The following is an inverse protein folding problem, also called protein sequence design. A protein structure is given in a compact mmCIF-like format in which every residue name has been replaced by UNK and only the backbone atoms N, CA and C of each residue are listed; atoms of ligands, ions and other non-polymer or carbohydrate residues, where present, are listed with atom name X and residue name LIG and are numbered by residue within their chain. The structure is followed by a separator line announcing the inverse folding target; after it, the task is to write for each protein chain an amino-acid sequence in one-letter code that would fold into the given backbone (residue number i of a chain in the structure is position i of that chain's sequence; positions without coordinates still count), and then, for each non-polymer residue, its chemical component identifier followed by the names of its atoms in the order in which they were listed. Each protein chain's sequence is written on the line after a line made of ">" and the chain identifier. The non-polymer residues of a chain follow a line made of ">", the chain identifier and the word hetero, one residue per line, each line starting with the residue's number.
data_IF_269888621275
#
_entry.id   IF_269888621275
#
_cell.length_a   1.000
_cell.length_b   1.000
_cell.length_c   1.000
_cell.angle_alpha   90.00
_cell.angle_beta   90.00
_cell.angle_gamma   90.00
#
_symmetry.space_group_name_H-M   'P 1'
#
loop_
_entity.id
_entity.type
_entity.pdbx_description
1 polymer ?
#
# COMPACT_ATOMS: atom_id res chain seq x y z
N UNK A 1 -16.09 8.21 -4.59
CA UNK A 1 -14.37 8.45 -4.88
C UNK A 1 -13.79 7.63 -3.52
N UNK A 2 -12.96 6.28 -3.96
CA UNK A 2 -12.43 5.56 -2.96
C UNK A 2 -11.13 6.34 -2.67
N UNK A 3 -11.04 6.62 -1.27
CA UNK A 3 -10.01 7.56 -0.27
C UNK A 3 -8.82 6.50 -0.07
N UNK A 4 -7.53 7.39 -0.64
CA UNK A 4 -6.19 6.22 -0.34
C UNK A 4 -5.64 7.27 0.61
N UNK A 5 -4.86 6.51 1.21
CA UNK A 5 -3.80 6.96 2.20
C UNK A 5 -2.44 6.05 1.58
N UNK A 6 -1.68 6.98 1.52
CA UNK A 6 -0.07 6.25 0.70
C UNK A 6 1.03 6.32 1.53
N UNK A 7 1.87 5.56 1.92
CA UNK A 7 3.11 4.99 2.90
C UNK A 7 4.02 4.76 2.11
N UNK A 8 4.86 5.57 2.25
CA UNK A 8 6.40 5.46 1.87
C UNK A 8 6.56 6.38 0.11
N UNK A 9 7.11 7.23 0.47
CA UNK A 9 7.42 7.91 -1.30
C UNK A 9 8.53 8.13 -1.86
N UNK A 10 9.27 6.61 -1.64
CA UNK A 10 10.01 6.73 -2.44
C UNK A 10 10.01 6.40 -4.25
N UNK A 11 10.95 5.90 -4.68
CA UNK A 11 10.54 5.96 -6.02
C UNK A 11 9.19 5.07 -6.85
N UNK A 12 9.39 3.98 -5.96
CA UNK A 12 7.80 2.88 -5.63
C UNK A 12 6.76 3.89 -5.70
N UNK A 13 6.59 4.37 -4.29
CA UNK A 13 5.55 4.69 -3.83
C UNK A 13 5.17 6.21 -4.90
N UNK A 14 5.80 6.98 -5.55
CA UNK A 14 5.66 8.01 -6.28
C UNK A 14 5.01 7.71 -7.65
N UNK A 15 5.39 6.11 -7.78
CA UNK A 15 4.70 5.99 -9.06
C UNK A 15 3.41 5.67 -9.11
N UNK A 16 3.24 4.83 -8.15
CA UNK A 16 1.83 4.84 -6.90
C UNK A 16 0.75 6.33 -7.32
N UNK A 17 1.51 6.82 -6.47
CA UNK A 17 0.75 8.32 -6.40
C UNK A 17 0.50 8.64 -7.49
N UNK A 18 1.26 9.23 -8.83
CA UNK A 18 0.89 9.66 -9.65
C UNK A 18 -0.25 8.66 -10.66
N UNK A 19 -0.27 7.30 -10.56
CA UNK A 19 -1.13 6.27 -10.98
C UNK A 19 -2.73 7.07 -10.08
N UNK A 20 -2.35 6.96 -8.75
CA UNK A 20 -3.69 6.91 -8.24
C UNK A 20 -4.42 8.29 -7.95
N UNK A 21 -3.53 8.84 -8.34
CA UNK A 21 -4.34 11.12 -8.64
C UNK A 21 -4.63 11.00 -9.88
N UNK A 22 -3.93 10.12 -11.03
CA UNK A 22 -4.59 10.35 -12.13
C UNK A 22 -6.13 9.33 -12.69
N UNK A 23 -6.05 8.41 -11.99
CA UNK A 23 -7.14 7.39 -11.90
C UNK A 23 -8.56 8.60 -11.23
N UNK A 24 -9.33 8.39 -12.22
CA UNK A 24 -10.64 9.30 -11.52
C UNK A 24 -11.64 8.70 -10.66
N UNK A 25 -11.32 7.35 -10.25
CA UNK A 25 -11.91 6.52 -8.80
C UNK A 25 -11.57 6.69 -7.62
N UNK A 26 -10.34 7.15 -7.83
CA UNK A 26 -9.33 7.25 -6.37
C UNK A 26 -8.97 9.16 -5.96
N UNK A 27 -9.12 9.08 -4.99
CA UNK A 27 -9.02 10.44 -4.29
C UNK A 27 -7.70 10.19 -2.97
N UNK A 28 -6.30 10.56 -3.30
CA UNK A 28 -5.03 10.14 -2.34
C UNK A 28 -5.44 11.35 -1.42
N UNK A 29 -5.89 11.06 -0.45
CA UNK A 29 -6.05 12.08 0.86
C UNK A 29 -5.15 12.10 1.84
N UNK A 30 -4.31 10.86 1.87
CA UNK A 30 -3.18 11.34 2.69
C UNK A 30 -1.89 10.49 2.00
N UNK A 31 -0.70 11.42 2.81
CA UNK A 31 0.84 10.55 2.33
C UNK A 31 1.63 10.30 3.50
N UNK A 32 2.27 9.46 3.72
CA UNK A 32 2.99 9.32 5.03
C UNK A 32 4.50 8.81 4.47
N UNK A 33 5.83 9.55 4.57
CA UNK A 33 6.69 8.91 4.92
C UNK A 33 7.65 9.68 6.30
N UNK A 34 8.83 9.06 6.52
CA UNK A 34 9.38 9.12 7.50
C UNK A 34 10.41 10.64 7.11
N UNK A 35 10.68 10.36 5.81
CA UNK A 35 11.52 11.98 5.27
C UNK A 35 10.65 12.76 5.37
N UNK A 36 10.28 13.47 6.19
CA UNK A 36 9.08 14.66 6.33
C UNK A 36 9.37 15.81 5.08
N UNK A 37 10.27 16.10 4.93
CA UNK A 37 10.23 16.96 3.53
C UNK A 37 10.11 16.16 2.09
N UNK A 38 10.40 14.91 2.39
CA UNK A 38 9.86 14.44 0.91
C UNK A 38 8.14 14.10 0.96
N UNK A 39 7.90 13.71 2.43
CA UNK A 39 6.52 14.09 2.47
C UNK A 39 5.67 14.88 2.44
N UNK A 40 5.88 16.30 2.78
CA UNK A 40 5.58 17.51 2.23
C UNK A 40 5.46 18.10 1.03
N UNK A 41 6.65 17.65 0.12
CA UNK A 41 7.20 17.66 -1.19
C UNK A 41 6.21 17.01 -2.44
N UNK A 42 5.96 15.79 -1.78
CA UNK A 42 4.92 14.48 -2.70
C UNK A 42 3.72 15.21 -2.56
N UNK A 43 3.40 15.52 -1.24
CA UNK A 43 1.77 15.76 -0.89
C UNK A 43 1.36 16.80 -1.67
N UNK A 44 2.10 18.09 -1.58
CA UNK A 44 1.77 19.29 -2.98
C UNK A 44 1.56 18.62 -4.02
N UNK A 45 2.19 17.52 -4.69
CA UNK A 45 2.27 17.66 -5.98
C UNK A 45 0.95 16.73 -6.38
N UNK A 46 0.52 15.90 -5.01
CA UNK A 46 -0.67 15.13 -5.04
C UNK A 46 -1.97 15.73 -5.09
N UNK A 47 -1.56 16.97 -4.13
CA UNK A 47 -3.30 17.89 -3.45
C UNK A 47 -3.31 16.65 -2.40
N UNK A 48 -2.80 16.00 -1.60
CA UNK A 48 -2.82 15.64 -0.52
C UNK A 48 -2.32 16.20 0.63
N UNK A 49 -2.95 15.26 1.57
CA UNK A 49 -2.26 15.75 3.60
C UNK A 49 -1.40 15.62 3.75
N UNK A 50 -0.25 15.80 4.32
CA UNK A 50 1.12 14.98 4.45
C UNK A 50 0.82 14.38 6.08
N UNK A 51 0.89 13.29 6.52
CA UNK A 51 0.92 12.86 7.89
C UNK A 51 2.12 12.38 8.05
N UNK A 52 2.17 12.84 9.83
CA UNK A 52 3.29 12.60 10.53
C UNK A 52 3.16 11.00 11.29
N UNK A 53 1.93 10.50 10.84
CA UNK A 53 1.44 9.16 11.86
C UNK A 53 0.68 8.28 10.98
N UNK A 54 1.08 7.16 10.90
CA UNK A 54 0.24 6.19 9.78
C UNK A 54 -1.11 5.88 10.40
N UNK A 55 -1.03 5.93 12.21
CA UNK A 55 -2.28 6.16 12.73
C UNK A 55 -3.41 6.57 12.55
N UNK A 56 -2.63 7.80 11.98
CA UNK A 56 -4.09 8.94 11.80
C UNK A 56 -4.72 8.55 10.53
N UNK A 57 -4.58 8.26 9.15
CA UNK A 57 -4.74 7.23 7.87
C UNK A 57 -5.75 5.71 8.76
N UNK A 58 -5.08 5.11 9.41
CA UNK A 58 -6.44 4.37 9.78
C UNK A 58 -7.35 4.38 10.87
N UNK A 59 -7.44 5.24 11.42
CA UNK A 59 -8.12 5.79 12.17
C UNK A 59 -9.41 6.74 11.25
N UNK A 60 -8.75 7.27 10.58
CA UNK A 60 -9.65 8.01 9.68
C UNK A 60 -10.87 7.22 9.25
N UNK A 61 -12.16 6.92 9.34
CA UNK A 61 -13.46 5.87 8.49
C UNK A 61 -13.53 6.43 7.46
N UNK A 62 -13.41 7.61 7.20
CA UNK A 62 -13.07 8.08 5.21
C UNK A 62 -11.81 7.47 4.76
N UNK A 63 -11.27 6.65 4.88
CA UNK A 63 -10.06 5.99 4.60
C UNK A 63 -10.55 4.81 4.07
N UNK A 64 -10.72 4.53 2.82
CA UNK A 64 -11.06 2.96 2.33
C UNK A 64 -9.71 2.02 2.23
N UNK A 65 -8.92 2.47 1.38
CA UNK A 65 -8.06 1.88 1.35
C UNK A 65 -6.21 2.06 1.72
N UNK A 66 -5.55 1.37 2.05
CA UNK A 66 -3.86 1.84 2.81
C UNK A 66 -3.00 1.48 1.68
N UNK A 67 -2.21 2.18 0.89
CA UNK A 67 -1.09 1.54 0.02
C UNK A 67 0.11 1.92 0.53
N UNK A 68 0.57 0.55 0.38
CA UNK A 68 1.56 0.44 1.44
C UNK A 68 3.15 -0.18 -0.18
N UNK A 69 4.02 1.15 -0.06
CA UNK A 69 4.90 1.22 -0.51
C UNK A 69 6.35 1.72 -0.31
N UNK A 70 6.49 1.09 0.99
CA UNK A 70 7.27 2.16 2.12
C UNK A 70 8.61 0.37 2.05
N UNK A 71 9.82 0.77 2.96
CA UNK A 71 10.60 -0.18 2.99
C UNK A 71 10.37 -1.41 3.45
N UNK A 72 10.57 -2.78 3.07
CA UNK A 72 10.25 -3.89 3.05
C UNK A 72 9.51 -4.47 4.77
N UNK A 73 11.02 -4.04 5.63
CA UNK A 73 10.67 -4.62 7.36
C UNK A 73 9.37 -3.58 7.46
N UNK A 74 8.40 -3.11 6.82
CA UNK A 74 7.64 -1.85 7.85
C UNK A 74 6.26 -2.56 6.99
N UNK A 75 6.66 -3.68 6.10
CA UNK A 75 5.43 -3.85 5.34
C UNK A 75 4.64 -4.92 6.59
N UNK A 76 4.67 -5.41 6.68
CA UNK A 76 3.79 -6.64 8.05
C UNK A 76 3.20 -5.72 8.91
N UNK A 77 3.84 -5.37 9.52
CA UNK A 77 3.88 -3.90 10.60
C UNK A 77 2.94 -3.33 10.19
N UNK A 78 2.51 -2.27 9.05
CA UNK A 78 1.33 -1.92 8.74
C UNK A 78 -0.08 -2.52 8.11
N UNK A 79 0.66 -3.59 7.81
CA UNK A 79 -0.41 -4.25 6.96
C UNK A 79 -1.24 -5.11 8.32
N UNK A 80 -0.51 -5.12 9.61
CA UNK A 80 -1.38 -6.11 10.83
C UNK A 80 -2.27 -4.41 11.66
N UNK A 81 -1.73 -3.71 11.07
CA UNK A 81 -2.19 -2.06 11.74
C UNK A 81 -3.58 -1.83 11.18
N UNK A 82 -3.17 -2.16 9.84
CA UNK A 82 -4.31 -1.86 8.91
C UNK A 82 -5.54 -2.81 8.77
N UNK A 83 -5.24 -3.50 9.12
CA UNK A 83 -6.18 -4.89 9.22
C UNK A 83 -7.15 -4.68 10.61
N UNK A 84 -6.48 -4.41 11.92
CA UNK A 84 -7.05 -3.75 13.10
C UNK A 84 -8.20 -2.85 12.85
N UNK A 85 -7.64 -1.76 11.86
CA UNK A 85 -8.92 -0.96 11.22
C UNK A 85 -9.82 -1.33 10.16
N UNK A 86 -9.62 -2.17 9.94
CA UNK A 86 -10.58 -2.98 8.76
C UNK A 86 -10.10 -2.04 6.87
N UNK A 87 -9.22 -1.82 7.22
CA UNK A 87 -8.99 -1.17 6.09
C UNK A 87 -8.74 -1.90 4.75
N UNK A 88 -9.00 -1.84 3.70
CA UNK A 88 -8.34 -2.59 2.32
C UNK A 88 -6.90 -2.44 2.46
N UNK A 89 -5.78 -3.04 1.93
CA UNK A 89 -4.53 -3.31 1.86
C UNK A 89 -4.14 -3.55 0.22
N UNK A 90 -3.21 -2.25 -0.36
CA UNK A 90 -2.36 -3.13 -0.74
C UNK A 90 -1.01 -2.86 -0.65
N UNK A 91 -0.29 -3.52 -0.56
CA UNK A 91 1.40 -3.59 -0.18
C UNK A 91 2.04 -4.18 -1.46
N UNK A 92 2.87 -3.09 -1.32
CA UNK A 92 4.57 -3.79 -2.67
C UNK A 92 4.95 -4.92 -2.11
N UNK A 93 5.54 -6.02 -3.13
CA UNK A 93 6.83 -7.06 -2.73
C UNK A 93 7.91 -6.21 -2.41
N UNK A 94 8.44 -7.32 -1.72
CA UNK A 94 8.12 -8.43 -1.19
C UNK A 94 7.71 -7.72 0.56
N UNK A 95 6.46 -9.32 1.01
CA UNK A 95 6.09 -9.13 2.60
C UNK A 95 6.98 -8.81 3.59
N UNK A 96 7.91 -10.00 3.51
CA UNK A 96 8.73 -9.56 4.23
C UNK A 96 9.98 -10.27 3.48
N UNK A 97 11.49 -10.34 4.04
CA UNK A 97 12.35 -11.08 3.70
C UNK A 97 12.91 -12.64 4.82
N UNK A 98 11.82 -12.36 5.94
CA UNK A 98 12.24 -13.11 6.82
C UNK A 98 11.00 -14.10 6.50
N UNK A 99 10.73 -15.17 6.23
CA UNK A 99 9.54 -16.39 6.41
C UNK A 99 8.80 -16.34 7.99
N UNK A 100 9.59 -16.34 8.87
CA UNK A 100 8.56 -16.31 10.06
C UNK A 100 7.85 -15.52 10.30
N UNK A 101 7.99 -14.06 9.96
CA UNK A 101 7.47 -13.04 10.06
C UNK A 101 6.29 -12.98 8.82
N UNK A 102 7.13 -13.29 7.69
CA UNK A 102 5.62 -13.81 7.12
C UNK A 102 4.21 -15.18 7.68
N UNK A 103 4.69 -16.23 7.99
CA UNK A 103 3.91 -16.73 8.14
C UNK A 103 3.45 -16.09 9.99
N UNK A 104 3.92 -15.68 10.53
CA UNK A 104 3.31 -15.15 11.88
C UNK A 104 2.08 -13.78 10.90
N UNK A 105 2.03 -13.32 9.96
CA UNK A 105 1.68 -12.34 9.47
C UNK A 105 0.17 -13.30 8.83
N UNK A 106 0.56 -13.98 8.27
CA UNK A 106 -0.61 -15.60 7.86
C UNK A 106 -1.88 -15.49 8.80
N UNK A 107 -1.07 -15.57 10.02
CA UNK A 107 -2.19 -15.83 11.49
C UNK A 107 -3.26 -14.79 11.59
N UNK A 108 -2.75 -13.48 11.53
CA UNK A 108 -3.35 -12.26 11.49
C UNK A 108 -4.43 -12.15 10.21
N UNK A 109 -4.19 -12.44 8.80
CA UNK A 109 -4.93 -12.61 8.02
C UNK A 109 -6.16 -13.54 8.06
N UNK A 110 -5.50 -14.65 8.22
CA UNK A 110 -6.63 -15.90 9.10
C UNK A 110 -7.70 -15.46 9.97
N UNK A 111 -7.18 -14.57 10.65
CA UNK A 111 -8.15 -14.59 12.56
C UNK A 111 -8.71 -13.44 11.31
N UNK A 112 -8.73 -12.49 10.76
CA UNK A 112 -9.17 -11.61 10.59
C UNK A 112 -10.00 -11.23 8.89
N UNK A 113 -9.27 -11.93 8.05
CA UNK A 113 -9.90 -11.91 6.94
C UNK A 113 -9.87 -10.88 5.87
N UNK A 114 -8.93 -10.21 6.42
CA UNK A 114 -8.77 -8.48 5.64
C UNK A 114 -8.68 -8.67 3.98
N UNK A 115 -9.20 -7.94 3.34
CA UNK A 115 -8.52 -7.75 1.54
C UNK A 115 -7.45 -7.39 1.77
N UNK A 116 -6.75 -8.00 1.15
CA UNK A 116 -5.28 -7.44 0.70
C UNK A 116 -5.17 -8.05 -0.42
N UNK A 117 -4.39 -6.78 -1.01
CA UNK A 117 -3.86 -7.25 -2.32
C UNK A 117 -2.39 -7.13 -2.08
N UNK A 118 -1.16 -8.02 -3.02
CA UNK A 118 0.19 -7.52 -2.75
C UNK A 118 0.46 -7.44 -5.00
N UNK A 119 1.66 -6.32 -4.52
CA UNK A 119 1.97 -5.98 -5.58
C UNK A 119 2.63 -6.71 -6.46
N UNK A 120 2.51 -8.04 -6.99
CA UNK A 120 2.75 -9.04 -7.63
C UNK A 120 2.48 -8.51 -9.29
N UNK A 121 3.16 -7.33 -10.08
CA UNK A 121 3.10 -6.79 -11.32
C UNK A 121 3.49 -7.87 -12.03
N UNK A 122 3.78 -8.83 -12.44
CA UNK A 122 4.12 -9.38 -13.28
C UNK A 122 2.82 -10.78 -13.35
N UNK A 123 1.94 -10.98 -12.62
CA UNK A 123 0.84 -11.52 -12.80
C UNK A 123 -0.56 -10.43 -14.27
N UNK A 124 0.47 -9.30 -14.45
CA UNK A 124 -0.51 -8.76 -15.32
C UNK A 124 0.54 -7.48 -16.14
N UNK A 125 2.02 -8.62 -16.19
CA UNK A 125 2.59 -8.13 -17.17
C UNK A 125 2.22 -9.23 -18.57
N UNK A 126 1.95 -8.46 -20.05
CA UNK A 126 1.88 -8.96 -21.11
C UNK A 126 2.32 -10.77 -21.57
N UNK A 127 3.74 -10.65 -21.25
CA UNK A 127 4.87 -11.32 -21.51
C UNK A 127 4.68 -12.06 -21.15
N UNK A 128 4.42 -12.33 -19.61
CA UNK A 128 4.96 -13.44 -18.65
C UNK A 128 2.98 -14.27 -18.41
N UNK A 129 1.81 -13.64 -19.29
CA UNK A 129 0.65 -13.99 -19.33
C UNK A 129 0.95 -15.11 -20.59
N UNK A 130 1.43 -14.42 -21.98
CA UNK A 130 1.87 -15.32 -22.69
C UNK A 130 2.42 -16.33 -22.55
N UNK A 131 3.41 -16.57 -21.87
CA UNK A 131 4.04 -17.70 -21.41
C UNK A 131 3.64 -18.65 -20.46
N UNK A 132 2.55 -18.45 -20.01
CA UNK A 132 1.72 -19.00 -18.64
C UNK A 132 0.36 -19.47 -19.44
N UNK A 133 0.46 -18.70 -20.77
CA UNK A 133 -1.22 -19.59 -21.22
C UNK A 133 -0.26 -20.59 -22.73
N UNK A 134 1.06 -20.55 -22.87
CA UNK A 134 1.50 -21.43 -23.74
C UNK A 134 2.06 -22.88 -22.69
N UNK A 135 1.75 -22.68 -21.58
CA UNK A 135 2.19 -23.87 -20.55
C UNK A 135 1.38 -24.51 -19.77
N UNK A 136 -0.13 -23.65 -20.16
CA UNK A 136 -1.27 -24.40 -20.16
C UNK A 136 -2.08 -25.15 -20.94
#
# INVERSE_FOLDING_TARGET
>A
MINVALFGLGRIGQMHGENLHAHKKFNLKYTFDINKNLSKKISNKFNATPINNPKTAFQDEKIDIVFIASSTPTHIKLINEATKYKKIVFCEKPLDLDIKKVNSCKKIIKKFNPKIQLGFNRRYDPGHNSIKKDLE
#
